data_IF_993571207070
#
_entry.id   IF_993571207070
#
_cell.length_a   1.000
_cell.length_b   1.000
_cell.length_c   1.000
_cell.angle_alpha   90.00
_cell.angle_beta   90.00
_cell.angle_gamma   90.00
#
_symmetry.space_group_name_H-M   'P 1'
#
loop_
_entity.id
_entity.type
_entity.pdbx_description
1 polymer ?
#
# COMPACT_ATOMS: atom_id res chain seq x y z
N UNK A 1 31.50 -41.72 1.69
CA UNK A 1 30.75 -41.29 2.40
C UNK A 1 30.77 -39.88 2.49
N UNK A 2 30.73 -38.91 1.14
CA UNK A 2 31.32 -37.56 1.34
C UNK A 2 29.79 -36.50 2.48
N UNK A 3 30.26 -35.68 3.19
CA UNK A 3 29.13 -34.76 3.57
C UNK A 3 28.62 -33.77 2.63
N UNK A 4 27.45 -33.73 2.33
CA UNK A 4 26.50 -32.82 1.29
C UNK A 4 27.37 -31.30 1.83
N UNK A 5 27.74 -30.37 0.81
CA UNK A 5 27.79 -29.28 1.18
C UNK A 5 26.89 -28.41 1.15
N UNK A 6 26.22 -27.83 2.18
CA UNK A 6 25.33 -26.65 1.89
C UNK A 6 25.82 -25.29 1.28
N UNK A 7 24.76 -25.95 -0.08
CA UNK A 7 24.57 -24.31 -0.97
C UNK A 7 24.33 -22.69 -0.28
N UNK A 8 25.44 -22.16 -0.12
CA UNK A 8 25.19 -20.74 0.98
C UNK A 8 23.95 -19.89 -0.51
N UNK A 9 22.34 -20.11 0.72
CA UNK A 9 21.42 -19.67 -0.37
C UNK A 9 20.65 -19.15 0.83
N UNK A 10 20.87 -18.00 1.11
CA UNK A 10 19.53 -17.16 2.06
C UNK A 10 19.76 -15.60 2.48
N UNK A 11 21.22 -15.41 2.26
CA UNK A 11 21.63 -13.91 2.21
C UNK A 11 21.21 -12.66 1.26
N UNK A 12 21.25 -13.04 0.24
CA UNK A 12 21.47 -12.45 -1.12
C UNK A 12 20.01 -12.26 -1.71
N UNK A 13 18.80 -13.10 -1.51
CA UNK A 13 17.61 -13.29 -2.09
C UNK A 13 16.95 -12.46 -1.09
N UNK A 14 17.11 -12.20 0.35
CA UNK A 14 16.44 -11.76 1.06
C UNK A 14 16.86 -10.10 1.06
N UNK A 15 17.73 -9.82 0.81
CA UNK A 15 18.36 -8.71 0.80
C UNK A 15 17.80 -7.65 -0.45
N UNK A 16 17.32 -8.47 -1.64
CA UNK A 16 16.92 -8.11 -3.06
C UNK A 16 15.48 -8.25 -3.03
N UNK A 17 15.17 -8.84 -1.85
CA UNK A 17 13.72 -8.60 -1.99
C UNK A 17 13.17 -7.23 -1.08
N UNK A 18 14.23 -7.08 0.17
CA UNK A 18 13.68 -5.42 0.73
C UNK A 18 14.43 -4.62 -0.70
N UNK A 19 15.26 -4.46 -1.42
CA UNK A 19 15.10 -2.92 -2.08
C UNK A 19 14.62 -3.03 -3.06
N UNK A 20 13.87 -4.19 -3.94
CA UNK A 20 12.86 -4.41 -4.40
C UNK A 20 11.52 -3.28 -3.68
N UNK A 21 11.33 -3.68 -2.53
CA UNK A 21 9.92 -2.87 -1.68
C UNK A 21 10.14 -1.69 -1.64
N UNK A 22 11.52 -1.39 -1.25
CA UNK A 22 11.98 0.19 -1.24
C UNK A 22 12.06 1.03 -2.28
N UNK A 23 12.22 -0.23 -3.69
CA UNK A 23 12.42 0.84 -4.79
C UNK A 23 10.84 1.46 -5.40
N UNK A 24 10.28 0.15 -5.12
CA UNK A 24 8.73 0.52 -5.49
C UNK A 24 8.09 1.61 -4.85
N UNK A 25 8.31 1.60 -3.12
CA UNK A 25 7.74 2.60 -2.35
C UNK A 25 8.52 4.54 -3.05
N UNK A 26 9.40 4.10 -3.40
CA UNK A 26 10.12 5.23 -3.95
C UNK A 26 10.22 5.78 -5.25
N UNK A 27 9.78 4.88 -6.08
CA UNK A 27 8.77 5.00 -7.82
C UNK A 27 7.60 5.66 -7.16
N UNK A 28 6.95 5.10 -6.65
CA UNK A 28 5.37 5.35 -6.42
C UNK A 28 5.40 6.79 -5.93
N UNK A 29 5.75 7.25 -4.42
CA UNK A 29 6.34 8.47 -4.33
C UNK A 29 6.70 9.37 -5.41
N UNK A 30 7.75 9.25 -5.93
CA UNK A 30 7.58 10.09 -7.46
C UNK A 30 6.81 10.18 -8.43
N UNK A 31 6.02 9.34 -8.52
CA UNK A 31 4.84 8.91 -9.10
C UNK A 31 3.35 10.29 -9.58
N UNK A 32 3.42 10.42 -7.89
CA UNK A 32 2.74 10.62 -6.81
C UNK A 32 2.68 12.61 -7.04
N UNK A 33 4.32 12.15 -6.62
CA UNK A 33 4.57 14.35 -6.08
C UNK A 33 4.74 14.71 -7.96
N UNK A 34 5.12 13.65 -9.03
CA UNK A 34 4.97 14.45 -10.20
C UNK A 34 3.54 15.03 -11.25
N UNK A 35 2.46 13.85 -10.43
CA UNK A 35 1.31 13.94 -10.95
C UNK A 35 0.53 15.43 -9.99
N UNK A 36 0.64 15.44 -8.64
CA UNK A 36 0.18 16.20 -7.37
C UNK A 36 1.10 18.00 -7.86
N UNK A 37 2.09 17.74 -8.26
CA UNK A 37 3.18 19.15 -8.69
C UNK A 37 1.88 19.51 -10.19
N UNK A 38 1.70 18.50 -10.95
CA UNK A 38 0.90 19.20 -12.10
C UNK A 38 -0.19 19.61 -11.98
N UNK A 39 -1.19 19.32 -10.83
CA UNK A 39 -2.27 19.62 -10.61
C UNK A 39 -2.47 20.78 -9.58
N UNK A 40 -1.27 21.06 -8.67
CA UNK A 40 -0.88 22.29 -7.45
C UNK A 40 -0.54 23.28 -9.04
N UNK A 41 0.04 23.21 -10.17
CA UNK A 41 0.02 24.26 -11.10
C UNK A 41 -1.06 24.71 -11.93
N UNK A 42 -1.73 23.75 -11.65
CA UNK A 42 -3.49 23.94 -12.53
C UNK A 42 -4.07 24.75 -11.60
N UNK A 43 -3.74 24.80 -10.58
CA UNK A 43 -4.43 25.76 -9.22
C UNK A 43 -5.84 24.49 -8.49
N UNK A 44 -5.88 23.35 -9.04
CA UNK A 44 -6.67 22.49 -8.76
C UNK A 44 -6.45 22.19 -7.38
N UNK A 45 -5.19 21.83 -6.69
CA UNK A 45 -5.06 21.54 -5.53
C UNK A 45 -3.68 22.73 -4.92
N UNK A 46 -4.27 23.37 -4.46
CA UNK A 46 -3.64 25.01 -3.71
C UNK A 46 -2.90 24.69 -2.33
N UNK A 47 -3.61 23.65 -1.57
CA UNK A 47 -2.68 23.32 -0.49
C UNK A 47 -2.44 21.60 -0.56
N UNK A 48 -1.44 21.42 -0.60
CA UNK A 48 -1.15 19.67 -1.44
C UNK A 48 -0.14 19.49 -0.29
N UNK A 49 0.37 18.01 0.42
CA UNK A 49 1.35 17.95 1.23
C UNK A 49 1.82 16.44 1.41
N UNK A 50 2.64 16.13 0.79
CA UNK A 50 2.99 15.06 0.64
C UNK A 50 3.89 14.64 1.50
N UNK A 51 4.12 13.76 2.50
CA UNK A 51 4.78 12.62 3.41
C UNK A 51 5.02 11.38 3.08
N UNK A 52 6.60 10.98 3.00
CA UNK A 52 7.01 9.59 2.94
C UNK A 52 7.16 9.12 4.22
N UNK A 53 6.56 8.24 4.74
CA UNK A 53 7.13 7.34 6.36
C UNK A 53 6.59 8.19 7.32
N UNK A 54 5.00 8.92 7.19
CA UNK A 54 4.68 9.53 8.21
C UNK A 54 3.91 8.76 9.48
N UNK A 55 4.69 8.82 10.50
CA UNK A 55 4.40 8.37 11.44
C UNK A 55 2.89 8.28 12.27
N UNK A 56 2.84 9.68 12.14
CA UNK A 56 1.15 9.84 12.76
C UNK A 56 0.27 9.23 11.70
N UNK A 57 0.17 8.12 10.58
CA UNK A 57 -0.56 7.84 9.92
C UNK A 57 -0.38 5.84 9.86
N UNK A 58 0.18 5.85 11.29
CA UNK A 58 -0.39 4.31 11.40
C UNK A 58 0.50 3.49 10.59
N UNK A 59 -0.33 2.13 10.20
CA UNK A 59 0.30 1.31 9.37
C UNK A 59 0.19 1.61 8.27
N UNK A 60 -0.45 2.97 7.48
CA UNK A 60 -0.64 3.56 6.25
C UNK A 60 0.53 4.78 6.05
N UNK A 61 2.00 4.36 6.72
CA UNK A 61 2.60 5.37 7.23
C UNK A 61 3.57 5.79 5.57
N UNK A 62 3.58 4.41 4.43
CA UNK A 62 4.42 4.04 3.49
C UNK A 62 3.97 5.83 2.85
N UNK A 63 3.26 6.22 2.28
CA UNK A 63 2.81 7.86 1.85
C UNK A 63 1.41 8.45 2.14
N UNK A 64 1.16 9.85 2.41
CA UNK A 64 0.36 10.46 2.96
C UNK A 64 0.22 11.39 1.96
N UNK A 65 -1.33 11.69 1.70
CA UNK A 65 -1.10 13.04 0.64
C UNK A 65 -2.23 13.69 1.71
N UNK A 66 -2.20 15.05 2.10
CA UNK A 66 -3.18 15.49 2.43
C UNK A 66 -3.44 17.25 1.61
N UNK A 67 -4.99 16.78 1.36
CA UNK A 67 -5.19 18.17 0.13
C UNK A 67 -6.12 19.13 0.80
N UNK A 68 -6.13 20.25 0.07
CA UNK A 68 -7.65 21.13 0.54
C UNK A 68 -7.81 22.14 -0.84
N UNK A 69 -8.66 22.49 -1.13
CA UNK A 69 -9.17 23.51 -2.32
C UNK A 69 -10.16 24.01 -1.55
N UNK A 70 -10.22 25.49 -2.35
CA UNK A 70 -11.92 25.92 -2.11
C UNK A 70 -12.74 25.30 -2.71
N UNK A 71 -12.62 24.63 -3.81
CA UNK A 71 -13.60 24.30 -4.28
C UNK A 71 -14.22 22.71 -3.75
N UNK A 72 -13.15 21.93 -2.99
CA UNK A 72 -12.94 20.65 -2.53
C UNK A 72 -12.77 20.45 -1.33
N UNK A 73 -13.97 19.51 -0.83
CA UNK A 73 -13.28 19.17 0.94
C UNK A 73 -12.08 18.71 0.48
N UNK A 74 -11.51 18.95 2.40
CA UNK A 74 -10.13 18.59 2.54
C UNK A 74 -10.40 17.37 2.61
N UNK A 75 -8.91 16.57 2.54
CA UNK A 75 -8.92 14.90 2.33
C UNK A 75 -7.38 14.84 2.77
N UNK A 76 -7.66 13.59 2.77
CA UNK A 76 -6.37 13.11 3.22
C UNK A 76 -6.45 11.05 2.21
N UNK A 77 -5.41 10.97 1.99
CA UNK A 77 -5.29 9.93 1.33
C UNK A 77 -4.34 8.81 1.94
N UNK A 78 -4.26 8.22 2.26
CA UNK A 78 -3.55 6.89 2.87
C UNK A 78 -3.10 6.28 2.30
N UNK A 79 -1.66 5.75 2.04
CA UNK A 79 -1.44 4.48 0.93
C UNK A 79 -0.01 3.63 1.72
N UNK A 80 -0.54 2.38 1.26
CA UNK A 80 0.82 1.70 1.55
C UNK A 80 1.30 0.73 0.45
N UNK A 81 2.30 0.59 0.06
CA UNK A 81 2.89 0.43 -0.62
C UNK A 81 4.07 -1.12 -0.24
N UNK A 82 3.11 -2.24 -1.01
CA UNK A 82 3.20 -3.50 -0.73
C UNK A 82 3.78 -4.71 -2.52
N UNK A 83 4.76 -4.60 -2.72
CA UNK A 83 5.66 -5.01 -3.66
C UNK A 83 6.28 -6.35 -3.54
N UNK A 84 6.22 -7.53 -4.21
CA UNK A 84 7.00 -8.46 -4.23
C UNK A 84 7.75 -8.64 -5.61
N UNK A 85 9.10 -9.04 -5.05
CA UNK A 85 9.86 -9.52 -6.47
C UNK A 85 9.81 -10.65 -7.58
N UNK A 86 9.07 -11.34 -7.05
CA UNK A 86 8.33 -12.65 -7.93
C UNK A 86 6.80 -12.18 -7.73
N UNK A 87 5.98 -12.21 -8.89
CA UNK A 87 4.44 -12.68 -8.63
C UNK A 87 4.01 -13.78 -8.64
N UNK A 88 4.50 -14.69 -9.06
CA UNK A 88 4.86 -16.02 -9.00
C UNK A 88 4.59 -16.89 -8.18
N UNK A 89 5.40 -16.44 -6.84
CA UNK A 89 5.37 -16.97 -5.24
C UNK A 89 4.53 -16.45 -4.45
N UNK A 90 3.62 -14.78 -5.11
CA UNK A 90 2.09 -14.40 -4.32
C UNK A 90 0.98 -15.38 -4.42
N UNK A 91 0.86 -16.10 -3.65
CA UNK A 91 -0.53 -16.93 -3.08
C UNK A 91 -1.65 -15.60 -3.77
N UNK A 92 -2.43 -15.66 -4.46
CA UNK A 92 -3.78 -15.25 -4.37
C UNK A 92 -4.36 -14.70 -2.85
N UNK A 93 -4.62 -13.43 -2.64
CA UNK A 93 -5.23 -12.92 -1.48
C UNK A 93 -6.95 -14.03 -1.32
N UNK A 94 -6.75 -14.64 -0.17
CA UNK A 94 -7.92 -15.44 -0.09
C UNK A 94 -9.13 -15.17 0.84
N UNK A 95 -10.25 -15.39 1.33
CA UNK A 95 -11.14 -15.02 2.09
C UNK A 95 -10.23 -15.10 4.04
N UNK A 96 -9.41 -15.91 4.00
CA UNK A 96 -8.55 -15.94 5.07
C UNK A 96 -7.56 -14.74 5.05
N UNK A 97 -7.33 -14.21 3.95
CA UNK A 97 -6.20 -13.07 4.48
C UNK A 97 -6.79 -11.36 4.85
N UNK A 98 -7.87 -11.34 4.64
CA UNK A 98 -8.88 -10.46 4.78
C UNK A 98 -9.66 -10.52 5.77
N UNK A 99 -10.46 -11.38 6.36
CA UNK A 99 -10.98 -11.51 7.38
C UNK A 99 -10.42 -12.09 8.98
N UNK A 100 -9.59 -12.85 8.78
CA UNK A 100 -8.89 -13.59 10.14
C UNK A 100 -8.11 -13.00 11.05
N UNK A 101 -8.21 -13.31 12.18
CA UNK A 101 -7.40 -12.17 13.36
C UNK A 101 -6.05 -12.15 13.38
N UNK A 102 -5.91 -13.46 13.06
CA UNK A 102 -4.09 -13.57 13.14
C UNK A 102 -3.37 -13.32 11.73
N UNK A 103 -2.40 -12.86 12.02
CA UNK A 103 -1.46 -12.69 11.06
C UNK A 103 -0.82 -14.13 10.42
N UNK A 104 -1.47 -14.83 10.10
CA UNK A 104 -1.02 -16.39 9.47
C UNK A 104 0.42 -15.85 8.43
N UNK A 105 0.52 -16.74 8.01
CA UNK A 105 1.90 -16.84 6.94
C UNK A 105 1.61 -16.72 5.49
N UNK A 106 0.74 -15.13 5.17
CA UNK A 106 0.17 -14.86 4.28
C UNK A 106 1.19 -13.73 3.78
N UNK A 107 0.72 -13.38 2.28
CA UNK A 107 1.91 -12.47 1.70
C UNK A 107 1.38 -11.29 2.12
N UNK A 108 1.03 -10.38 2.24
CA UNK A 108 0.86 -8.98 3.01
C UNK A 108 -0.20 -8.89 4.19
N UNK A 109 0.00 -8.96 5.39
CA UNK A 109 -0.79 -8.42 6.66
C UNK A 109 -2.22 -7.54 6.07
N UNK A 110 -2.71 -8.12 5.59
CA UNK A 110 -4.25 -7.08 5.23
C UNK A 110 -5.60 -6.66 6.14
N UNK A 111 -5.16 -7.55 7.37
CA UNK A 111 -6.38 -7.75 8.34
C UNK A 111 -5.48 -6.58 9.15
N UNK A 112 -3.94 -6.63 9.35
CA UNK A 112 -3.69 -5.35 10.00
C UNK A 112 -3.96 -4.17 9.49
N UNK A 113 -3.76 -3.86 8.52
CA UNK A 113 -3.90 -2.43 7.38
C UNK A 113 -5.76 -2.43 7.73
N UNK A 114 -6.22 -2.89 7.16
CA UNK A 114 -7.47 -2.91 7.79
C UNK A 114 -8.30 -2.83 9.21
N UNK A 115 -7.93 -2.88 10.03
CA UNK A 115 -8.05 -2.60 11.56
C UNK A 115 -7.39 -1.56 11.86
N UNK A 116 -6.15 -1.34 11.33
CA UNK A 116 -5.35 0.15 11.36
C UNK A 116 -6.49 1.34 10.73
N UNK A 117 -7.16 0.87 9.71
CA UNK A 117 -7.87 1.88 8.68
C UNK A 117 -9.32 1.83 9.75
N UNK A 118 -9.58 0.93 10.47
CA UNK A 118 -10.37 1.31 11.18
C UNK A 118 -10.61 2.15 12.62
N UNK A 119 -8.73 2.05 12.90
CA UNK A 119 -8.97 2.79 14.27
C UNK A 119 -8.37 3.82 13.86
N UNK A 120 -8.28 4.52 12.88
CA UNK A 120 -8.11 5.71 12.20
C UNK A 120 -9.19 6.25 11.77
N UNK A 121 -10.47 5.34 11.36
CA UNK A 121 -11.80 6.31 10.57
C UNK A 121 -12.29 6.16 11.26
N UNK A 122 -12.68 8.14 10.68
CA UNK A 122 -13.00 9.20 12.08
C UNK A 122 -14.80 9.69 10.93
N UNK A 123 -15.84 8.83 11.16
CA UNK A 123 -17.09 9.19 10.60
C UNK A 123 -17.28 10.21 11.09
N UNK A 124 -17.15 10.84 11.52
CA UNK A 124 -17.49 12.69 12.40
C UNK A 124 -16.58 13.60 11.49
N UNK A 125 -15.33 13.09 11.26
CA UNK A 125 -14.27 14.23 10.81
C UNK A 125 -14.57 15.31 9.26
N UNK A 126 -14.49 16.77 9.16
CA UNK A 126 -15.19 17.44 8.83
C UNK A 126 -14.10 17.12 7.13
N UNK A 127 -13.78 15.94 6.41
CA UNK A 127 -12.94 15.58 5.17
C UNK A 127 -13.06 14.48 4.85
N UNK A 128 -12.92 13.97 3.69
CA UNK A 128 -12.92 12.97 3.07
C UNK A 128 -11.11 12.28 3.17
N UNK A 129 -11.12 10.59 3.88
CA UNK A 129 -10.42 9.91 3.85
C UNK A 129 -10.27 9.12 2.99
N UNK A 130 -9.20 8.39 2.37
CA UNK A 130 -9.45 7.11 1.07
C UNK A 130 -7.83 6.62 1.73
N UNK A 131 -8.20 5.23 1.77
CA UNK A 131 -7.21 4.32 1.76
C UNK A 131 -6.83 3.72 1.02
N UNK A 132 -5.39 3.25 0.82
CA UNK A 132 -5.41 2.30 -0.63
C UNK A 132 -3.88 1.43 -0.44
N UNK A 133 -3.95 0.64 -1.28
CA UNK A 133 -3.08 -0.76 -0.68
C UNK A 133 -2.56 -0.58 -2.45
N UNK A 134 -1.16 -0.66 -2.47
CA UNK A 134 -0.76 -1.18 -3.90
C UNK A 134 0.09 -2.08 -3.92
N UNK A 135 -0.76 -2.80 -4.27
CA UNK A 135 0.21 -4.39 -4.44
C UNK A 135 0.15 -5.01 -5.66
N UNK A 136 1.14 -5.78 -6.05
CA UNK A 136 1.32 -7.19 -7.01
C UNK A 136 0.44 -8.45 -6.97
N UNK A 137 -0.13 -8.20 -5.76
CA UNK A 137 -0.36 -9.62 -4.83
C UNK A 137 -1.86 -9.77 -5.87
N UNK A 138 -3.06 -11.06 -6.14
CA UNK A 138 -4.19 -10.92 -7.29
C UNK A 138 -4.93 -10.97 -5.82
N UNK A 139 -5.94 -11.22 -6.26
CA UNK A 139 -7.46 -11.46 -5.20
C UNK A 139 -7.71 -12.43 -5.67
N UNK A 140 -8.18 -13.77 -4.86
CA UNK A 140 -9.32 -14.86 -5.14
C UNK A 140 -10.48 -14.61 -5.33
N UNK A 141 -10.32 -15.28 -7.35
CA UNK A 141 -11.33 -15.43 -7.47
C UNK A 141 -13.07 -15.14 -6.64
N UNK A 142 -12.96 -16.75 -5.44
CA UNK A 142 -13.97 -16.02 -4.47
C UNK A 142 -13.81 -15.46 -3.64
N UNK A 143 -13.10 -14.08 -3.53
CA UNK A 143 -13.48 -12.82 -3.27
C UNK A 143 -13.93 -12.05 -3.90
N UNK A 144 -13.26 -11.79 -5.29
CA UNK A 144 -13.74 -10.76 -6.21
C UNK A 144 -15.12 -10.41 -6.14
N UNK A 145 -16.26 -11.00 -5.35
CA UNK A 145 -17.99 -10.30 -5.39
C UNK A 145 -17.75 -9.52 -4.06
N UNK A 146 -16.95 -9.32 -3.10
CA UNK A 146 -16.86 -8.59 -2.43
C UNK A 146 -16.21 -7.21 -2.86
N UNK A 147 -15.47 -6.92 -4.23
CA UNK A 147 -14.76 -6.05 -4.64
C UNK A 147 -15.41 -5.38 -6.08
N UNK A 148 -15.12 -4.17 -6.49
CA UNK A 148 -15.26 -3.48 -7.27
C UNK A 148 -14.13 -3.49 -8.30
N UNK A 149 -14.06 -3.83 -9.55
CA UNK A 149 -13.04 -3.95 -10.45
C UNK A 149 -13.08 -2.56 -11.38
N UNK A 150 -12.14 -1.93 -11.42
CA UNK A 150 -12.38 -0.99 -12.25
C UNK A 150 -10.92 -0.99 -13.02
N UNK A 151 -10.94 -0.74 -14.31
CA UNK A 151 -9.87 -0.34 -15.48
C UNK A 151 -9.83 1.29 -15.59
N UNK A 152 -8.45 1.46 -15.22
CA UNK A 152 -8.03 3.05 -15.90
C UNK A 152 -7.20 2.90 -16.94
N UNK A 153 -7.48 3.65 -18.06
CA UNK A 153 -7.33 3.95 -18.92
C UNK A 153 -6.07 4.56 -19.08
#
# INVERSE_FOLDING_TARGET
>A
MDPAAKKPKLENESANSSYHGMFYHLRLGMVILLHSYNLHRKGTLPHLSITMEDCEAGKFDDIVIRYASSTTPKGTIYIQAKHKLSSENTKPLTEGDFFTKKASSTPFSIPMYFRSYLDHYRPASNGSHAYLLCTNATIDDKMMQYFTQRHYD
#
